data_IF_093248352021
#
_entry.id   IF_093248352021
#
_cell.length_a   1.000
_cell.length_b   1.000
_cell.length_c   1.000
_cell.angle_alpha   90.00
_cell.angle_beta   90.00
_cell.angle_gamma   90.00
#
_symmetry.space_group_name_H-M   'P 1'
#
loop_
_entity.id
_entity.type
_entity.pdbx_description
1 polymer ?
#
# COMPACT_ATOMS: atom_id res chain seq x y z
N UNK A 1 20.17 -39.21 11.28
CA UNK A 1 20.75 -38.31 10.54
C UNK A 1 19.49 -38.09 9.56
N UNK A 2 19.21 -36.56 8.63
CA UNK A 2 19.40 -35.70 8.94
C UNK A 2 18.07 -34.46 9.50
N UNK A 3 18.51 -33.71 10.37
CA UNK A 3 17.17 -32.81 10.49
C UNK A 3 17.16 -31.78 9.53
N UNK A 4 16.29 -31.59 7.94
CA UNK A 4 16.34 -30.57 7.53
C UNK A 4 15.74 -29.00 8.25
N UNK A 5 16.36 -27.96 7.72
CA UNK A 5 16.31 -26.68 8.47
C UNK A 5 15.13 -25.74 7.63
N UNK A 6 14.30 -25.51 7.94
CA UNK A 6 13.02 -24.68 7.42
C UNK A 6 13.67 -23.14 7.35
N UNK A 7 13.83 -23.15 6.62
CA UNK A 7 14.56 -21.43 6.49
C UNK A 7 13.20 -20.65 6.97
N UNK A 8 12.44 -20.29 8.07
CA UNK A 8 11.75 -19.34 8.11
C UNK A 8 12.00 -17.81 7.62
N UNK A 9 11.62 -17.50 6.92
CA UNK A 9 12.01 -16.13 6.66
C UNK A 9 11.30 -15.11 7.03
N UNK A 10 10.94 -14.51 8.34
CA UNK A 10 10.56 -13.42 8.56
C UNK A 10 9.18 -13.06 8.91
N UNK A 11 8.83 -13.01 10.25
CA UNK A 11 7.71 -11.97 10.62
C UNK A 11 6.16 -11.55 10.12
N UNK A 12 5.47 -12.97 10.35
CA UNK A 12 3.92 -12.89 10.58
C UNK A 12 3.80 -12.34 12.17
N UNK A 13 3.52 -10.80 12.11
CA UNK A 13 3.31 -10.83 13.76
C UNK A 13 1.04 -11.16 13.73
N UNK A 14 1.61 -11.64 14.36
CA UNK A 14 0.08 -12.37 15.01
C UNK A 14 -0.80 -11.61 15.69
N UNK A 15 -1.67 -10.89 14.73
CA UNK A 15 -3.12 -9.95 15.97
C UNK A 15 -4.14 -10.58 15.62
N UNK A 16 -4.51 -10.34 16.60
CA UNK A 16 -5.62 -10.95 16.90
C UNK A 16 -7.05 -10.68 16.60
N UNK A 17 -7.66 -11.55 15.82
CA UNK A 17 -8.72 -11.96 15.06
C UNK A 17 -10.09 -11.91 15.72
N UNK A 18 -10.60 -10.42 16.31
CA UNK A 18 -12.00 -9.77 15.88
C UNK A 18 -12.65 -8.66 15.90
N UNK A 19 -11.85 -8.05 15.32
CA UNK A 19 -12.58 -6.75 15.14
C UNK A 19 -11.95 -5.33 14.19
N UNK A 20 -11.45 -6.19 13.21
CA UNK A 20 -10.75 -4.75 12.05
C UNK A 20 -10.81 -5.74 11.03
N UNK A 21 -11.54 -4.91 9.48
CA UNK A 21 -11.36 -5.25 8.18
C UNK A 21 -9.83 -4.83 7.97
N UNK A 22 -9.33 -5.79 8.22
CA UNK A 22 -7.67 -5.62 8.46
C UNK A 22 -6.93 -5.24 6.89
N UNK A 23 -6.75 -4.02 6.46
CA UNK A 23 -6.49 -3.09 5.49
C UNK A 23 -5.12 -3.92 5.74
N UNK A 24 -4.87 -4.86 4.78
CA UNK A 24 -3.31 -5.44 4.57
C UNK A 24 -2.12 -3.92 3.76
N UNK A 25 -1.27 -3.83 4.79
CA UNK A 25 -0.43 -2.94 4.48
C UNK A 25 0.98 -3.90 4.08
N UNK A 26 1.43 -3.64 2.82
CA UNK A 26 2.60 -4.82 2.49
C UNK A 26 3.74 -4.05 3.57
N UNK A 27 4.41 -4.82 3.59
CA UNK A 27 5.80 -4.76 4.52
C UNK A 27 6.71 -4.09 3.72
N UNK A 28 6.89 -3.43 2.38
CA UNK A 28 7.56 -2.29 2.33
C UNK A 28 7.11 -1.17 2.34
N UNK A 29 5.90 -1.22 2.76
CA UNK A 29 5.54 0.97 2.66
C UNK A 29 5.83 1.41 4.07
N UNK A 30 6.25 0.35 4.99
CA UNK A 30 7.29 1.06 6.56
C UNK A 30 8.41 0.47 6.58
N UNK A 31 8.98 -0.36 5.57
CA UNK A 31 10.61 -0.17 5.81
C UNK A 31 11.26 0.85 5.19
N UNK A 32 10.57 1.80 4.13
CA UNK A 32 11.37 2.67 3.83
C UNK A 32 10.81 3.58 3.15
N UNK A 33 9.87 4.40 3.62
CA UNK A 33 9.10 5.80 3.14
C UNK A 33 9.59 6.28 1.70
N UNK A 34 10.76 6.17 2.11
CA UNK A 34 11.28 7.33 0.79
C UNK A 34 11.30 6.55 -0.42
N UNK A 35 11.55 5.61 -0.43
CA UNK A 35 11.42 4.17 -1.81
C UNK A 35 9.95 4.20 -1.92
N UNK A 36 9.40 4.27 -1.01
CA UNK A 36 7.24 4.27 -1.24
C UNK A 36 7.14 5.05 -1.89
N UNK A 37 7.29 6.23 -1.46
CA UNK A 37 7.15 7.65 -2.39
C UNK A 37 7.43 8.34 -3.31
N UNK A 38 8.73 7.64 -3.63
CA UNK A 38 9.12 7.28 -5.00
C UNK A 38 8.64 6.39 -5.85
N UNK A 39 8.29 5.07 -5.55
CA UNK A 39 7.53 4.55 -6.58
C UNK A 39 5.95 4.44 -6.61
N UNK A 40 5.85 5.72 -5.75
CA UNK A 40 4.23 6.19 -5.87
C UNK A 40 4.23 7.28 -7.07
N UNK A 41 5.48 8.41 -7.14
CA UNK A 41 5.42 9.49 -8.15
C UNK A 41 5.67 8.97 -9.50
N UNK A 42 6.25 8.03 -9.62
CA UNK A 42 6.67 6.96 -11.33
C UNK A 42 5.16 6.05 -11.53
N UNK A 43 4.52 5.49 -10.45
CA UNK A 43 3.60 4.94 -10.94
C UNK A 43 2.04 5.15 -10.77
N UNK A 44 1.78 5.94 -9.89
CA UNK A 44 0.67 6.60 -9.83
C UNK A 44 -0.23 7.06 -11.17
N UNK A 45 -1.05 6.85 -11.70
CA UNK A 45 -1.87 7.52 -12.61
C UNK A 45 -2.21 9.06 -12.40
N UNK A 46 -2.61 9.97 -13.69
CA UNK A 46 -3.10 11.11 -13.30
C UNK A 46 -4.63 11.39 -12.14
N UNK A 47 -5.36 10.17 -12.30
CA UNK A 47 -6.52 10.27 -11.82
C UNK A 47 -6.13 9.23 -10.49
N UNK A 48 -5.53 8.56 -10.11
CA UNK A 48 -5.16 8.12 -8.97
C UNK A 48 -6.17 8.28 -7.71
N UNK A 49 -6.33 8.94 -7.38
CA UNK A 49 -7.02 10.00 -6.13
C UNK A 49 -8.70 9.78 -6.36
N UNK A 50 -9.06 9.25 -7.45
CA UNK A 50 -10.32 8.62 -7.71
C UNK A 50 -10.73 7.00 -7.38
N UNK A 51 -9.14 6.31 -7.91
CA UNK A 51 -9.16 5.14 -7.67
C UNK A 51 -9.02 4.92 -6.13
N UNK A 52 -8.00 5.60 -5.76
CA UNK A 52 -7.82 5.30 -4.11
C UNK A 52 -8.95 5.54 -3.19
N UNK A 53 -9.75 6.57 -3.46
CA UNK A 53 -11.33 6.69 -2.93
C UNK A 53 -12.58 5.45 -2.78
N UNK A 54 -12.24 5.00 -4.47
CA UNK A 54 -13.03 3.61 -4.65
C UNK A 54 -12.48 2.48 -3.51
N UNK A 55 -11.27 2.32 -3.22
CA UNK A 55 -10.76 1.00 -2.86
C UNK A 55 -10.82 1.58 -0.82
N UNK A 56 -11.18 2.33 -0.59
CA UNK A 56 -11.11 2.81 0.48
C UNK A 56 -11.66 2.11 1.50
N UNK A 57 -11.90 1.59 2.33
CA UNK A 57 -13.37 1.03 3.20
C UNK A 57 -14.61 2.47 3.01
N UNK A 58 -15.69 2.02 3.09
CA UNK A 58 -16.37 2.68 3.22
C UNK A 58 -16.84 3.75 4.54
N UNK A 59 -16.01 3.54 5.55
CA UNK A 59 -16.14 4.20 7.03
C UNK A 59 -14.54 4.64 7.29
N UNK A 60 -13.97 4.43 6.11
CA UNK A 60 -12.64 5.73 5.64
C UNK A 60 -12.88 6.12 4.96
N UNK A 61 -13.71 6.72 4.15
CA UNK A 61 -13.96 7.44 2.93
C UNK A 61 -13.25 8.72 3.73
N UNK A 62 -12.26 9.84 2.58
CA UNK A 62 -11.77 10.58 2.75
C UNK A 62 -11.45 11.58 1.21
N UNK A 63 -11.70 12.37 1.54
CA UNK A 63 -11.88 13.39 0.33
C UNK A 63 -10.41 13.28 -1.07
N UNK A 64 -10.89 14.07 -1.82
CA UNK A 64 -9.62 13.33 -2.95
C UNK A 64 -8.52 14.83 -2.35
N UNK A 65 -8.99 15.95 -1.97
CA UNK A 65 -8.00 16.74 -1.63
C UNK A 65 -6.90 16.36 -0.36
N UNK A 66 -7.81 15.87 0.63
CA UNK A 66 -6.69 15.30 1.53
C UNK A 66 -6.01 14.39 1.32
N UNK A 67 -6.46 13.03 -0.02
CA UNK A 67 -5.55 12.02 -0.36
C UNK A 67 -4.40 12.55 -1.33
N UNK A 68 -4.76 13.95 -2.12
CA UNK A 68 -3.33 14.78 -2.54
C UNK A 68 -2.49 15.35 -1.94
N UNK A 69 -2.65 15.64 -0.82
CA UNK A 69 -1.74 16.36 0.13
C UNK A 69 -0.98 15.37 0.85
N UNK A 70 -1.67 13.86 0.91
CA UNK A 70 -1.39 12.97 1.72
C UNK A 70 0.14 12.06 0.99
N UNK A 71 0.26 12.47 -0.48
CA UNK A 71 1.01 12.42 -1.63
C UNK A 71 1.78 13.28 -1.84
N UNK A 72 1.50 14.50 -1.60
CA UNK A 72 2.51 15.67 -2.07
C UNK A 72 3.28 16.36 -0.81
N UNK A 73 3.17 16.11 1.18
CA UNK A 73 3.19 16.61 1.90
C UNK A 73 4.06 15.00 2.64
N UNK A 74 3.94 14.25 2.03
CA UNK A 74 3.84 12.60 2.76
C UNK A 74 3.69 12.54 3.94
N UNK A 75 2.53 12.75 4.20
CA UNK A 75 1.53 12.95 5.12
C UNK A 75 1.58 11.36 5.70
N UNK A 76 1.99 10.80 7.12
CA UNK A 76 1.68 9.51 7.77
C UNK A 76 0.66 9.08 7.77
N UNK A 77 -0.45 8.98 6.28
CA UNK A 77 -1.71 8.02 7.01
C UNK A 77 -1.57 7.02 6.47
N UNK A 78 -1.34 5.57 6.97
CA UNK A 78 -1.03 4.33 7.13
C UNK A 78 -1.99 3.77 5.85
N UNK A 79 -3.29 3.97 6.11
CA UNK A 79 -4.26 3.53 4.99
C UNK A 79 -4.62 4.26 4.17
N UNK A 80 -4.28 5.67 3.27
CA UNK A 80 -4.16 6.39 1.92
C UNK A 80 -2.95 5.77 1.69
N UNK A 81 -1.56 5.83 2.15
CA UNK A 81 -0.28 5.30 1.51
C UNK A 81 -0.50 3.67 1.19
N UNK A 82 -1.55 3.13 2.14
CA UNK A 82 -1.42 1.43 1.27
C UNK A 82 -2.43 1.56 0.40
N UNK A 83 -3.70 2.37 0.32
CA UNK A 83 -4.44 2.49 -0.45
C UNK A 83 -3.41 2.97 -1.81
N UNK A 84 -3.27 4.39 -1.91
CA UNK A 84 -2.09 4.71 -3.21
C UNK A 84 -0.99 3.86 -3.62
N UNK A 85 -0.39 2.46 -2.68
CA UNK A 85 0.52 1.65 -3.14
C UNK A 85 0.09 0.54 -3.87
N UNK A 86 -0.94 0.52 -3.40
CA UNK A 86 -1.67 -0.88 -4.41
C UNK A 86 -2.21 -0.02 -5.66
N UNK A 87 -2.94 0.96 -5.68
CA UNK A 87 -2.94 1.76 -7.25
C UNK A 87 -1.65 1.79 -7.58
N UNK A 88 -0.52 1.90 -7.41
CA UNK A 88 0.43 2.43 -8.21
C UNK A 88 0.85 0.84 -8.36
N UNK A 89 0.54 -0.21 -7.42
CA UNK A 89 0.99 -1.36 -8.34
C UNK A 89 0.63 -1.86 -9.30
N UNK A 90 -1.04 -2.02 -9.06
CA UNK A 90 -1.81 -2.10 -10.51
C UNK A 90 -1.69 -1.58 -11.30
N UNK A 91 -0.80 -0.64 -11.27
CA UNK A 91 -0.82 0.28 -13.07
C UNK A 91 0.67 -0.19 -13.32
N UNK A 92 1.71 -0.26 -12.43
CA UNK A 92 2.73 -0.57 -12.60
C UNK A 92 2.77 -1.88 -13.38
N UNK A 93 2.06 -3.24 -13.18
CA UNK A 93 1.73 -4.57 -13.47
C UNK A 93 1.32 -4.01 -15.08
N UNK A 94 0.19 -3.33 -15.51
CA UNK A 94 -0.38 -3.19 -16.64
C UNK A 94 0.37 -2.50 -17.29
N UNK A 95 1.52 -1.18 -16.84
CA UNK A 95 2.54 -1.13 -17.97
C UNK A 95 3.43 -1.86 -18.07
N UNK A 96 4.21 -3.16 -17.44
CA UNK A 96 5.01 -4.18 -17.28
C UNK A 96 4.53 -5.05 -18.78
N UNK A 97 2.91 -5.51 -18.44
CA UNK A 97 2.20 -6.26 -18.89
C UNK A 97 1.81 -5.97 -20.55
N UNK A 98 2.11 -4.59 -20.93
CA UNK A 98 1.84 -3.72 -22.56
C UNK A 98 3.53 -4.35 -23.18
N UNK A 99 4.37 -4.79 -22.24
CA UNK A 99 5.98 -4.81 -23.39
C UNK A 99 5.76 -5.89 -24.07
#
# INVERSE_FOLDING_TARGET
MAKIKNKTIGNDIRMNIKDVRKIYVPSSVFMDLDKTFDFLRDNLPRYYANEVVKILPKDKKVDIAYIRRVKSNKIMNVHIITALYRVAQFHALQKAEII
#
